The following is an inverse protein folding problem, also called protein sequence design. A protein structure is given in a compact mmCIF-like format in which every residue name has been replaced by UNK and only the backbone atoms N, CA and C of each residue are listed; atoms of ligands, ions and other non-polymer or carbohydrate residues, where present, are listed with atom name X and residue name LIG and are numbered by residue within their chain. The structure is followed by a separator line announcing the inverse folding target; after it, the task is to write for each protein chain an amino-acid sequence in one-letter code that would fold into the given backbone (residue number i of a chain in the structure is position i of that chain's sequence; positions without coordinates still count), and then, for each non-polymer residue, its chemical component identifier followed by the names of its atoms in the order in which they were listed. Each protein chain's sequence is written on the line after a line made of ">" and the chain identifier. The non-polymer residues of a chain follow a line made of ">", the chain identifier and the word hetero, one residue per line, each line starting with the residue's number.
data_IF_796166239143
#
_entry.id   IF_796166239143
#
_cell.length_a   1.000
_cell.length_b   1.000
_cell.length_c   1.000
_cell.angle_alpha   90.00
_cell.angle_beta   90.00
_cell.angle_gamma   90.00
#
_symmetry.space_group_name_H-M   'P 1'
#
loop_
_entity.id
_entity.type
_entity.pdbx_description
1 polymer ?
#
# COMPACT_ATOMS: atom_id res chain seq x y z
N UNK A 1 -15.40 16.84 -1.61
CA UNK A 1 -14.90 15.82 -0.98
C UNK A 1 -14.95 16.12 0.41
N UNK A 2 -13.99 17.23 1.03
CA UNK A 2 -13.81 17.51 2.52
C UNK A 2 -15.16 17.59 3.45
N UNK A 3 -16.35 17.96 2.70
CA UNK A 3 -17.29 18.26 3.55
C UNK A 3 -18.39 16.93 3.30
N UNK A 4 -17.93 16.24 2.34
CA UNK A 4 -19.06 15.09 2.53
C UNK A 4 -17.66 13.71 3.68
N UNK A 5 -16.39 14.16 3.08
CA UNK A 5 -16.16 12.97 4.92
C UNK A 5 -15.84 13.82 6.22
N UNK A 6 -16.03 15.08 6.35
CA UNK A 6 -16.54 15.30 7.66
C UNK A 6 -17.92 14.91 8.17
N UNK A 7 -18.73 14.90 7.22
CA UNK A 7 -19.93 14.15 8.07
C UNK A 7 -20.25 13.12 8.04
N UNK A 8 -19.13 12.05 7.40
CA UNK A 8 -18.99 10.43 7.53
C UNK A 8 -18.29 9.93 8.19
N UNK A 9 -17.44 10.61 8.38
CA UNK A 9 -15.99 10.20 9.19
C UNK A 9 -16.55 9.84 10.84
N UNK A 10 -16.36 8.49 10.67
CA UNK A 10 -16.38 7.92 12.60
C UNK A 10 -15.03 8.62 12.87
N UNK A 11 -15.13 8.86 14.36
CA UNK A 11 -14.01 9.74 15.27
C UNK A 11 -12.79 9.04 14.90
N UNK A 12 -12.91 7.47 15.13
CA UNK A 12 -11.35 6.78 14.55
C UNK A 12 -11.08 6.25 13.50
N UNK A 13 -11.69 6.52 12.27
CA UNK A 13 -11.46 6.41 10.92
C UNK A 13 -10.53 7.32 10.64
N UNK A 14 -9.09 6.36 9.88
CA UNK A 14 -8.51 7.36 9.51
C UNK A 14 -8.50 7.75 7.90
N UNK A 15 -8.65 9.18 7.04
CA UNK A 15 -8.97 9.13 5.64
C UNK A 15 -7.94 9.32 4.59
N UNK A 16 -6.99 8.54 4.18
CA UNK A 16 -5.88 8.67 3.47
C UNK A 16 -6.23 9.01 1.82
N UNK A 17 -6.01 9.98 1.21
CA UNK A 17 -6.11 10.19 -0.49
C UNK A 17 -4.68 10.06 -1.02
N UNK A 18 -4.99 9.28 -2.07
CA UNK A 18 -3.82 9.24 -3.17
C UNK A 18 -3.98 9.60 -4.60
N UNK A 19 -4.05 10.31 -5.19
CA UNK A 19 -4.65 11.24 -6.28
C UNK A 19 -3.05 10.81 -7.21
N UNK A 20 -3.46 11.30 -8.30
CA UNK A 20 -2.51 11.42 -9.46
C UNK A 20 -1.16 12.19 -9.13
N UNK A 21 -0.03 11.92 -9.14
CA UNK A 21 0.86 12.50 -9.05
C UNK A 21 1.38 14.15 -9.49
N UNK A 22 0.09 14.30 -10.95
CA UNK A 22 -0.15 15.84 -11.34
C UNK A 22 -1.05 16.47 -10.22
N UNK A 23 -1.73 15.88 -9.70
CA UNK A 23 -2.83 16.28 -8.77
C UNK A 23 -2.18 17.33 -7.14
N UNK A 24 -1.44 16.04 -6.55
CA UNK A 24 -0.86 15.54 -5.78
C UNK A 24 -1.09 17.06 -4.44
N UNK A 25 0.24 18.15 -5.43
CA UNK A 25 0.70 19.66 -4.82
C UNK A 25 -0.57 20.20 -4.77
N UNK A 26 -1.76 19.74 -5.62
CA UNK A 26 -2.90 21.17 -5.07
C UNK A 26 -3.56 20.86 -3.96
N UNK A 27 -3.97 18.98 -3.92
CA UNK A 27 -4.19 18.51 -2.63
C UNK A 27 -4.11 18.86 -1.21
N UNK A 28 -2.42 18.89 -1.74
CA UNK A 28 -2.09 18.92 0.04
C UNK A 28 -2.01 20.42 0.63
N UNK A 29 -1.88 21.34 -0.62
CA UNK A 29 -2.22 22.80 -0.10
C UNK A 29 -2.99 22.92 0.44
N UNK A 30 -4.23 22.36 -0.16
CA UNK A 30 -5.78 22.70 0.32
C UNK A 30 -5.98 22.70 1.83
N UNK A 31 -5.07 22.74 2.79
CA UNK A 31 -5.44 21.93 4.11
C UNK A 31 -6.49 21.16 4.62
N UNK A 32 -6.68 20.65 4.04
CA UNK A 32 -8.06 19.55 4.27
C UNK A 32 -8.27 18.49 6.04
N UNK A 33 -7.45 18.70 6.31
CA UNK A 33 -6.90 17.43 7.47
C UNK A 33 -6.97 16.28 6.92
N UNK A 34 -6.56 15.92 5.81
CA UNK A 34 -6.90 14.66 5.18
C UNK A 34 -5.45 14.72 5.10
N UNK A 35 -4.85 13.06 5.65
CA UNK A 35 -3.59 12.75 4.99
C UNK A 35 -3.55 12.10 3.27
N UNK A 36 -2.70 12.67 2.66
CA UNK A 36 -2.11 12.33 1.63
C UNK A 36 -0.78 11.36 0.75
N UNK A 37 -1.21 10.72 0.29
CA UNK A 37 -0.21 9.47 -0.05
C UNK A 37 0.04 9.62 -1.75
N UNK A 38 1.43 9.03 -2.28
CA UNK A 38 2.12 8.58 -3.21
C UNK A 38 1.16 7.43 -3.67
N UNK A 39 0.59 7.25 -4.91
CA UNK A 39 0.49 6.07 -5.78
C UNK A 39 1.63 4.89 -6.24
N UNK A 40 3.09 5.55 -6.54
CA UNK A 40 4.31 4.96 -6.08
C UNK A 40 5.20 5.81 -5.73
N UNK A 41 6.43 5.12 -5.12
CA UNK A 41 7.39 5.76 -5.68
C UNK A 41 8.60 5.03 -6.27
N UNK A 42 9.43 5.43 -6.40
CA UNK A 42 10.72 4.35 -7.46
C UNK A 42 11.61 4.50 -6.38
N UNK A 43 12.44 3.02 -6.30
CA UNK A 43 13.29 2.64 -5.31
C UNK A 43 14.43 3.24 -5.13
N UNK A 44 14.98 4.23 -6.29
CA UNK A 44 15.77 5.28 -5.99
C UNK A 44 15.64 6.23 -5.77
N UNK A 45 16.14 7.01 -5.11
CA UNK A 45 16.05 8.48 -4.67
C UNK A 45 16.29 9.42 -5.82
N UNK A 46 16.96 9.30 -6.21
CA UNK A 46 17.90 10.23 -7.27
C UNK A 46 18.28 9.63 -8.89
N UNK A 47 18.63 9.84 -9.94
CA UNK A 47 19.21 9.35 -11.06
C UNK A 47 18.78 9.80 -12.38
N UNK A 48 19.02 9.16 -13.30
CA UNK A 48 18.58 9.31 -14.51
C UNK A 48 16.96 8.56 -14.89
N UNK A 49 16.23 9.04 -14.19
CA UNK A 49 14.95 7.98 -14.25
C UNK A 49 13.63 9.01 -14.68
N UNK A 50 13.71 9.66 -15.31
CA UNK A 50 13.01 10.25 -16.20
C UNK A 50 11.18 9.53 -16.13
N UNK A 51 10.32 10.86 -15.63
CA UNK A 51 8.55 10.69 -15.21
C UNK A 51 8.83 9.58 -13.86
N UNK A 52 9.39 9.28 -13.04
CA UNK A 52 9.63 8.55 -11.78
C UNK A 52 9.79 9.44 -10.66
N UNK A 53 8.80 8.73 -9.70
CA UNK A 53 8.54 10.44 -8.29
C UNK A 53 9.46 9.41 -7.59
N UNK A 54 10.01 10.21 -6.63
CA UNK A 54 10.79 9.07 -5.17
C UNK A 54 10.44 9.60 -4.43
N UNK A 55 10.31 8.31 -2.96
CA UNK A 55 10.03 8.93 -1.87
C UNK A 55 10.82 10.10 -1.07
N UNK A 56 11.74 10.59 -1.53
CA UNK A 56 11.76 11.85 -1.67
C UNK A 56 10.95 13.19 -1.86
N UNK A 57 10.90 13.45 -3.37
CA UNK A 57 10.07 13.97 -3.77
C UNK A 57 8.48 13.94 -2.93
N UNK A 58 8.24 12.51 -3.17
CA UNK A 58 6.83 12.59 -2.11
C UNK A 58 6.69 13.09 -0.79
N UNK A 59 8.10 13.29 0.32
CA UNK A 59 7.95 13.64 1.27
C UNK A 59 8.07 14.89 1.23
N UNK A 60 8.57 15.59 0.50
CA UNK A 60 9.03 17.36 0.16
C UNK A 60 7.40 17.95 -0.24
N UNK A 61 6.82 16.91 -1.06
CA UNK A 61 5.42 17.39 -1.24
C UNK A 61 4.51 17.56 -0.40
N UNK A 62 4.70 17.05 0.35
CA UNK A 62 4.19 16.82 1.98
C UNK A 62 3.28 16.05 2.12
N UNK A 63 3.52 14.49 1.46
CA UNK A 63 2.74 12.84 1.53
C UNK A 63 2.97 12.52 3.08
N UNK A 64 2.32 11.90 3.89
CA UNK A 64 3.04 11.18 4.56
C UNK A 64 2.77 9.70 4.40
N UNK A 65 2.19 9.53 3.59
CA UNK A 65 1.91 7.52 2.40
C UNK A 65 2.71 7.39 1.26
N UNK A 66 2.66 6.05 1.32
CA UNK A 66 2.68 5.68 -0.09
C UNK A 66 2.23 4.51 -0.30
N UNK A 67 1.59 4.14 -1.48
CA UNK A 67 0.81 2.79 -1.91
C UNK A 67 2.13 2.09 -2.44
N UNK A 68 2.40 0.69 -2.13
CA UNK A 68 3.56 0.15 -2.77
C UNK A 68 3.03 -1.71 -2.86
N UNK A 69 3.20 -2.05 -4.23
CA UNK A 69 2.88 -3.51 -4.64
C UNK A 69 1.68 -3.23 -5.04
N UNK A 70 1.02 -2.51 -5.13
CA UNK A 70 -0.08 -2.59 -6.09
C UNK A 70 -0.48 -3.71 -6.89
N UNK A 71 -1.49 -4.08 -6.86
CA UNK A 71 -1.64 -5.42 -8.33
C UNK A 71 -2.16 -4.92 -9.46
N UNK A 72 -1.88 -4.08 -9.96
CA UNK A 72 -1.73 -3.10 -11.59
C UNK A 72 -0.38 -2.72 -11.70
N UNK A 73 0.30 -2.50 -10.54
CA UNK A 73 1.65 -2.13 -10.59
C UNK A 73 2.67 -3.85 -11.06
N UNK A 74 2.24 -4.94 -10.02
CA UNK A 74 2.57 -5.76 -10.27
C UNK A 74 2.30 -6.88 -11.24
N UNK A 75 1.13 -6.30 -12.12
CA UNK A 75 1.23 -7.15 -13.32
C UNK A 75 0.94 -6.08 -14.69
N UNK A 76 1.31 -4.85 -14.80
CA UNK A 76 1.44 -4.25 -16.09
C UNK A 76 2.79 -3.24 -16.17
N UNK A 77 3.52 -3.20 -14.72
CA UNK A 77 4.69 -2.61 -14.96
C UNK A 77 6.02 -3.96 -14.49
N UNK A 78 5.32 -5.17 -14.24
CA UNK A 78 6.34 -6.17 -13.36
C UNK A 78 6.66 -6.39 -12.88
N UNK A 79 6.75 -5.48 -11.81
CA UNK A 79 7.56 -4.93 -10.24
C UNK A 79 7.41 -6.40 -9.45
N UNK A 80 8.70 -6.89 -9.00
CA UNK A 80 8.87 -8.07 -8.27
C UNK A 80 9.01 -7.59 -6.79
N UNK A 81 9.44 -8.68 -6.41
CA UNK A 81 9.60 -8.45 -4.65
C UNK A 81 10.77 -7.90 -4.13
N UNK A 82 11.83 -8.35 -5.06
CA UNK A 82 13.24 -7.14 -4.61
C UNK A 82 13.16 -5.91 -4.88
N UNK A 83 12.15 -5.25 -5.76
CA UNK A 83 11.89 -3.99 -6.17
C UNK A 83 10.88 -3.37 -5.30
N UNK A 84 9.95 -4.64 -4.77
CA UNK A 84 8.95 -3.44 -3.59
C UNK A 84 9.63 -3.80 -2.51
N UNK A 85 10.74 -4.71 -1.92
CA UNK A 85 11.50 -4.52 -0.99
C UNK A 85 12.31 -3.10 -0.89
N UNK A 86 13.02 -2.70 -1.87
CA UNK A 86 13.93 -1.52 -2.53
C UNK A 86 13.18 -0.33 -2.21
N UNK A 87 11.78 -0.22 -2.74
CA UNK A 87 10.76 0.39 -2.41
C UNK A 87 10.07 1.01 -0.81
N UNK A 88 9.95 -0.35 -0.50
CA UNK A 88 10.06 -0.34 0.99
C UNK A 88 10.67 0.66 1.90
N UNK A 89 12.27 -0.05 1.80
CA UNK A 89 13.24 0.92 2.60
C UNK A 89 13.35 2.12 1.96
N UNK A 90 13.30 2.65 1.29
CA UNK A 90 13.36 4.18 0.57
C UNK A 90 12.38 5.08 1.39
N UNK A 91 10.97 4.30 1.25
CA UNK A 91 9.75 5.01 1.76
C UNK A 91 9.99 4.80 3.46
N UNK A 92 10.61 3.78 3.93
CA UNK A 92 10.72 3.75 5.67
C UNK A 92 12.20 5.21 5.97
N UNK A 93 13.34 5.32 4.92
CA UNK A 93 13.85 6.47 5.31
C UNK A 93 13.47 7.44 5.44
N UNK A 94 12.21 7.80 4.06
CA UNK A 94 11.85 9.28 4.35
C UNK A 94 10.88 8.77 5.27
N UNK A 95 10.57 8.45 6.18
CA UNK A 95 9.44 8.11 7.36
C UNK A 95 8.15 8.37 6.64
N UNK A 96 7.90 7.96 6.02
CA UNK A 96 6.34 7.50 4.45
C UNK A 96 5.93 6.36 5.58
N UNK A 97 4.35 6.81 5.60
CA UNK A 97 4.10 5.24 5.85
C UNK A 97 3.62 4.45 4.97
N UNK A 98 3.86 3.37 4.67
CA UNK A 98 3.67 2.69 3.26
C UNK A 98 2.20 1.46 3.54
N UNK A 99 1.49 1.45 2.59
CA UNK A 99 -0.10 0.74 2.32
C UNK A 99 0.64 -0.28 1.03
N UNK A 100 1.00 -1.27 2.00
CA UNK A 100 1.69 -2.72 0.89
C UNK A 100 0.55 -3.38 0.71
N UNK A 101 0.44 -3.41 -0.45
CA UNK A 101 -0.61 -4.51 -1.34
C UNK A 101 -0.18 -5.69 -1.31
N UNK A 102 -1.27 -6.29 -1.03
CA UNK A 102 -1.25 -8.13 -1.24
C UNK A 102 -2.68 -8.58 -1.76
N UNK A 103 -2.67 -9.39 -2.49
CA UNK A 103 -3.62 -10.27 -2.82
C UNK A 103 -3.45 -11.33 -3.89
N UNK A 104 -4.07 -12.09 -4.14
CA UNK A 104 -4.83 -13.10 -5.07
C UNK A 104 -5.14 -12.69 -6.28
N UNK A 105 -5.18 -13.49 -7.48
CA UNK A 105 -6.08 -14.11 -8.72
C UNK A 105 -6.79 -15.07 -8.40
N UNK A 106 -7.60 -15.28 -9.20
CA UNK A 106 -9.28 -15.96 -10.00
C UNK A 106 -8.36 -17.10 -9.50
N UNK A 107 -7.51 -17.62 -10.39
CA UNK A 107 -6.92 -18.78 -10.61
C UNK A 107 -6.32 -19.17 -9.00
N UNK A 108 -5.35 -18.37 -8.16
CA UNK A 108 -5.38 -18.70 -7.29
C UNK A 108 -6.08 -18.24 -5.62
N UNK A 109 -7.36 -18.22 -5.85
CA UNK A 109 -8.17 -18.40 -5.13
C UNK A 109 -7.85 -20.17 -3.98
N UNK A 110 -7.71 -20.35 -4.74
CA UNK A 110 -7.46 -22.38 -3.86
C UNK A 110 -6.76 -22.60 -3.31
N UNK A 111 -5.22 -21.58 -3.61
CA UNK A 111 -3.87 -21.93 -2.84
C UNK A 111 -3.84 -19.98 -2.34
N UNK A 112 -4.75 -19.12 -2.09
CA UNK A 112 -4.59 -17.87 -1.79
C UNK A 112 -3.78 -17.74 -0.23
N UNK A 113 -3.26 -18.16 0.98
CA UNK A 113 -2.86 -18.52 2.10
C UNK A 113 -1.38 -18.67 1.42
N UNK A 114 -1.12 -19.72 0.46
CA UNK A 114 0.55 -19.73 0.35
C UNK A 114 0.88 -18.18 -0.61
N UNK A 115 -0.36 -17.78 -1.73
CA UNK A 115 0.29 -16.60 -2.04
C UNK A 115 0.38 -15.57 -0.91
N UNK A 116 -0.67 -15.05 -0.15
CA UNK A 116 -0.38 -14.06 0.87
C UNK A 116 0.54 -14.56 1.57
N UNK A 117 1.08 -15.89 2.11
CA UNK A 117 2.29 -15.71 2.51
C UNK A 117 3.56 -15.34 1.66
N UNK A 118 3.55 -16.03 0.78
CA UNK A 118 4.94 -15.74 0.24
C UNK A 118 5.17 -13.73 -0.06
N UNK A 119 3.83 -12.92 -0.42
CA UNK A 119 3.85 -12.17 -0.41
C UNK A 119 4.31 -11.44 1.06
N UNK A 120 3.96 -11.70 1.74
CA UNK A 120 4.73 -11.26 3.50
C UNK A 120 5.86 -11.43 3.73
N UNK A 121 6.33 -12.73 3.55
CA UNK A 121 7.49 -13.48 3.93
C UNK A 121 8.66 -12.69 2.86
N UNK A 122 8.08 -12.23 2.04
CA UNK A 122 9.23 -10.89 1.29
C UNK A 122 9.68 -9.56 1.31
N UNK A 123 9.05 -9.17 2.47
CA UNK A 123 8.98 -8.29 3.33
C UNK A 123 10.66 -7.94 4.11
N UNK A 124 11.06 -6.84 3.93
CA UNK A 124 12.38 -6.66 4.48
C UNK A 124 12.13 -6.73 6.01
N UNK A 125 13.09 -7.88 6.92
CA UNK A 125 13.09 -8.18 7.69
C UNK A 125 12.99 -6.82 8.95
N UNK A 126 14.00 -6.05 8.26
CA UNK A 126 13.87 -4.37 9.30
C UNK A 126 13.08 -3.27 8.81
N UNK A 127 11.84 -4.02 8.65
CA UNK A 127 10.92 -2.25 8.24
C UNK A 127 10.18 -2.05 9.66
N UNK A 128 10.07 -0.87 9.67
CA UNK A 128 9.67 -0.39 10.95
C UNK A 128 7.87 -0.66 11.07
N UNK A 129 7.92 -1.58 11.52
CA UNK A 129 6.48 -2.08 11.52
C UNK A 129 4.74 -1.32 12.08
N UNK A 130 5.43 0.17 12.45
CA UNK A 130 4.68 0.98 12.90
C UNK A 130 3.98 2.41 11.63
N UNK A 131 4.99 1.90 10.56
CA UNK A 131 5.03 2.81 9.00
C UNK A 131 4.13 1.84 8.01
N UNK A 132 4.16 0.06 8.34
CA UNK A 132 3.16 -0.55 7.85
C UNK A 132 1.78 -0.89 7.76
N UNK A 133 1.18 -0.83 6.59
CA UNK A 133 -0.30 -1.49 6.94
C UNK A 133 -0.65 -1.87 5.22
N UNK A 134 -1.06 -3.17 5.87
CA UNK A 134 -1.28 -4.37 5.03
C UNK A 134 -2.89 -3.65 4.21
N UNK A 135 -2.24 -3.87 3.02
CA UNK A 135 -4.02 -3.52 2.09
C UNK A 135 -4.29 -4.63 1.24
N UNK A 136 -5.31 -5.81 1.77
CA UNK A 136 -5.86 -6.70 1.20
C UNK A 136 -6.37 -6.68 0.06
N UNK A 137 -6.04 -6.55 -1.26
CA UNK A 137 -7.18 -6.60 -2.61
C UNK A 137 -7.21 -7.72 -3.04
N UNK A 138 -8.58 -8.56 -3.32
CA UNK A 138 -9.20 -9.23 -4.03
C UNK A 138 -8.44 -9.02 -5.44
N UNK A 139 -7.89 -9.18 -5.94
CA UNK A 139 -7.46 -8.97 -7.71
C UNK A 139 -8.48 -9.38 -8.36
N UNK A 140 -8.95 -10.55 -8.41
CA UNK A 140 -10.43 -10.85 -8.90
C UNK A 140 -11.44 -10.26 -9.06
N UNK A 141 -11.54 -9.17 -7.73
CA UNK A 141 -12.39 -8.67 -7.84
C UNK A 141 -12.51 -6.72 -8.04
N UNK A 142 -11.50 -6.65 -8.60
CA UNK A 142 -10.96 -5.35 -9.46
C UNK A 142 -11.91 -5.38 -10.24
N UNK A 143 -12.49 -4.44 -10.75
CA UNK A 143 -13.39 -4.24 -12.17
C UNK A 143 -14.16 -4.80 -12.31
N UNK A 144 -14.35 -6.00 -11.90
CA UNK A 144 -15.56 -7.40 -12.16
C UNK A 144 -16.85 -6.60 -11.36
N UNK A 145 -17.01 -6.22 -10.81
CA UNK A 145 -18.64 -5.91 -10.16
C UNK A 145 -18.73 -7.02 -9.16
N UNK A 146 -17.53 -8.02 -9.02
CA UNK A 146 -17.34 -8.92 -8.03
C UNK A 146 -17.33 -8.47 -6.45
N UNK A 147 -17.70 -8.66 -5.56
CA UNK A 147 -17.48 -8.06 -4.00
C UNK A 147 -17.21 -9.25 -3.19
N UNK A 148 -15.75 -9.40 -2.65
CA UNK A 148 -15.99 -10.68 -1.55
C UNK A 148 -17.03 -10.42 -0.81
N UNK A 149 -17.55 -11.53 0.33
CA UNK A 149 -18.37 -11.47 1.19
C UNK A 149 -17.63 -10.62 2.74
N UNK A 150 -18.67 -10.19 3.44
CA UNK A 150 -17.61 -9.67 4.76
C UNK A 150 -16.99 -11.08 5.50
N UNK A 151 -17.84 -11.98 5.64
CA UNK A 151 -17.35 -13.59 6.36
C UNK A 151 -16.02 -13.76 5.53
N UNK A 152 -15.92 -13.76 4.14
CA UNK A 152 -14.73 -13.87 3.46
C UNK A 152 -13.84 -13.12 3.80
N UNK A 153 -13.95 -11.46 3.97
CA UNK A 153 -12.80 -10.57 3.72
C UNK A 153 -11.95 -10.32 5.70
N UNK A 154 -13.34 -10.74 6.70
CA UNK A 154 -13.05 -11.07 7.99
C UNK A 154 -11.99 -11.84 8.50
N UNK A 155 -11.98 -13.39 7.53
CA UNK A 155 -11.74 -14.97 7.47
C UNK A 155 -10.33 -14.27 6.73
N UNK A 156 -10.38 -13.66 6.23
CA UNK A 156 -8.55 -13.07 5.44
C UNK A 156 -7.90 -12.25 5.98
N UNK A 157 -8.60 -11.37 6.67
CA UNK A 157 -7.82 -10.35 7.65
C UNK A 157 -6.76 -11.35 8.76
N UNK A 158 -7.73 -12.16 9.43
CA UNK A 158 -7.27 -13.52 10.21
C UNK A 158 -6.27 -14.29 9.89
N UNK A 159 -6.25 -14.40 8.69
CA UNK A 159 -5.13 -15.45 8.04
C UNK A 159 -4.02 -14.35 8.15
N UNK A 160 -4.01 -13.30 7.23
CA UNK A 160 -3.08 -12.14 7.77
C UNK A 160 -2.46 -11.85 8.43
N UNK A 161 -3.24 -11.34 9.77
CA UNK A 161 -2.95 -11.43 10.82
C UNK A 161 -1.82 -12.24 11.76
N UNK A 162 -2.37 -13.72 11.35
CA UNK A 162 -2.05 -14.87 12.10
C UNK A 162 -0.33 -15.13 11.37
N UNK A 163 -0.30 -14.86 10.01
CA UNK A 163 0.55 -15.08 9.28
C UNK A 163 1.55 -14.05 9.64
N UNK A 164 1.61 -12.68 10.10
CA UNK A 164 2.23 -11.90 10.19
C UNK A 164 3.12 -11.85 11.87
N UNK A 165 1.85 -12.68 12.20
CA UNK A 165 2.32 -12.64 13.91
C UNK A 165 3.37 -14.14 13.80
N UNK A 166 3.07 -15.08 13.03
CA UNK A 166 3.91 -15.97 13.12
C UNK A 166 5.45 -16.16 12.62
N UNK A 167 5.64 -15.18 11.67
CA UNK A 167 7.00 -14.74 11.35
C UNK A 167 7.81 -13.98 12.25
N UNK A 168 7.07 -13.33 12.97
CA UNK A 168 7.71 -12.45 13.78
C UNK A 168 8.30 -13.04 15.10
N UNK A 169 7.33 -13.82 15.69
CA UNK A 169 7.90 -14.76 17.41
C UNK A 169 9.10 -15.91 16.52
N UNK A 170 9.41 -15.87 15.66
CA UNK A 170 10.56 -17.07 15.16
C UNK A 170 11.92 -16.06 15.80
N UNK A 171 11.95 -14.81 15.58
CA UNK A 171 13.18 -14.34 15.72
C UNK A 171 12.96 -13.71 17.44
#
# INVERSE_FOLDING_TARGET
>A
IDRHIKKTRHKKSKVVICPPFTLLTNFINAKTGIDFGGQDCHHLNEGAFTGCISAQMLKSAGCKYVIIGHSERREYQKETSKELNLKIDIANKYNLKIIYCIGEKLSEIKIRKKILNSQLSSLPKKINIKNLIIAYEPVWAIGTGKTPTIGEINSIHLDICLLYTSDAADE
#
